data_IF_467556347785
#
_entry.id   IF_467556347785
#
_cell.length_a   1.000
_cell.length_b   1.000
_cell.length_c   1.000
_cell.angle_alpha   90.00
_cell.angle_beta   90.00
_cell.angle_gamma   90.00
#
_symmetry.space_group_name_H-M   'P 1'
#
loop_
_entity.id
_entity.type
_entity.pdbx_description
1 polymer ?
#
# COMPACT_ATOMS: atom_id res chain seq x y z
N UNK A 1 -31.99 16.96 -6.06
CA UNK A 1 -30.68 15.49 -6.04
C UNK A 1 -29.90 15.63 -7.04
N UNK A 2 -29.85 16.17 -7.80
CA UNK A 2 -28.50 16.09 -8.68
C UNK A 2 -27.58 16.64 -7.99
N UNK A 3 -26.87 17.91 -6.93
CA UNK A 3 -26.06 18.45 -6.56
C UNK A 3 -25.76 17.58 -5.26
N UNK A 4 -26.22 16.49 -4.73
CA UNK A 4 -26.36 15.60 -3.77
C UNK A 4 -24.82 14.46 -4.16
N UNK A 5 -25.52 14.02 -5.89
CA UNK A 5 -24.86 12.92 -6.87
C UNK A 5 -22.89 13.91 -6.84
N UNK A 6 -23.32 14.75 -7.50
CA UNK A 6 -22.04 15.60 -8.12
C UNK A 6 -20.59 15.08 -7.05
N UNK A 7 -21.14 15.83 -5.94
CA UNK A 7 -19.70 15.49 -5.00
C UNK A 7 -19.35 13.94 -4.58
N UNK A 8 -20.05 13.12 -4.85
CA UNK A 8 -19.56 12.00 -4.59
C UNK A 8 -19.47 10.87 -6.13
N UNK A 9 -19.79 11.68 -7.09
CA UNK A 9 -19.00 11.61 -8.50
C UNK A 9 -17.53 12.00 -8.08
N UNK A 10 -17.32 13.28 -7.65
CA UNK A 10 -16.26 13.34 -7.73
C UNK A 10 -15.03 12.97 -6.45
N UNK A 11 -15.33 12.66 -5.34
CA UNK A 11 -14.95 11.99 -4.93
C UNK A 11 -14.54 10.44 -4.91
N UNK A 12 -15.46 9.68 -5.67
CA UNK A 12 -15.36 8.45 -6.14
C UNK A 12 -14.46 8.56 -7.55
N UNK A 13 -14.09 9.34 -8.48
CA UNK A 13 -13.40 9.21 -9.15
C UNK A 13 -12.04 10.38 -8.78
N UNK A 14 -12.43 10.66 -7.57
CA UNK A 14 -10.93 11.52 -7.08
C UNK A 14 -9.87 10.03 -6.70
N UNK A 15 -10.89 9.01 -5.79
CA UNK A 15 -10.41 8.33 -5.16
C UNK A 15 -9.75 7.19 -6.43
N UNK A 16 -10.41 6.88 -7.56
CA UNK A 16 -9.83 6.21 -9.14
C UNK A 16 -8.43 6.94 -9.18
N UNK A 17 -8.61 8.10 -9.44
CA UNK A 17 -7.45 9.07 -9.98
C UNK A 17 -6.49 8.62 -9.15
N UNK A 18 -6.66 8.55 -7.59
CA UNK A 18 -5.22 8.35 -6.53
C UNK A 18 -4.96 7.02 -6.90
N UNK A 19 -5.94 6.12 -6.94
CA UNK A 19 -5.24 4.51 -7.47
C UNK A 19 -4.22 4.18 -9.00
N UNK A 20 -5.12 4.80 -9.96
CA UNK A 20 -3.77 4.80 -10.85
C UNK A 20 -2.69 5.49 -10.76
N UNK A 21 -2.79 6.70 -9.83
CA UNK A 21 -1.81 7.44 -9.75
C UNK A 21 -0.16 6.17 -8.91
N UNK A 22 -1.28 5.95 -8.27
CA UNK A 22 -0.30 4.46 -6.84
C UNK A 22 0.04 3.71 -7.81
N UNK A 23 -0.81 3.04 -8.98
CA UNK A 23 -0.21 2.29 -10.08
C UNK A 23 0.53 2.90 -10.89
N UNK A 24 0.82 3.73 -11.74
CA UNK A 24 1.80 4.16 -12.17
C UNK A 24 3.22 4.96 -11.72
N UNK A 25 3.24 4.99 -10.47
CA UNK A 25 4.19 5.12 -9.56
C UNK A 25 4.71 3.79 -9.29
N UNK A 26 4.29 2.81 -9.24
CA UNK A 26 4.68 1.10 -8.76
C UNK A 26 5.15 0.65 -10.60
N UNK A 27 4.58 0.58 -11.24
CA UNK A 27 5.10 0.41 -12.68
C UNK A 27 6.17 0.85 -12.93
N UNK A 28 6.57 2.48 -12.23
CA UNK A 28 7.93 3.13 -12.71
C UNK A 28 8.44 2.25 -11.71
N UNK A 29 8.69 2.31 -10.69
CA UNK A 29 8.96 1.57 -9.67
C UNK A 29 10.09 -0.06 -10.01
N UNK A 30 8.80 -0.82 -10.78
CA UNK A 30 9.40 -1.94 -11.12
C UNK A 30 10.22 -1.73 -12.44
N UNK A 31 9.89 -0.36 -13.38
CA UNK A 31 10.81 -0.90 -14.69
C UNK A 31 12.34 0.07 -14.04
N UNK A 32 12.29 0.71 -13.21
CA UNK A 32 13.69 0.99 -12.43
C UNK A 32 14.13 -0.35 -11.46
N UNK A 33 13.97 -1.58 -11.65
CA UNK A 33 13.97 -2.56 -10.81
C UNK A 33 14.04 -2.54 -9.46
N UNK A 34 13.49 -1.38 -8.75
CA UNK A 34 13.06 -1.03 -7.51
C UNK A 34 12.59 -2.14 -7.05
N UNK A 35 11.36 -2.74 -7.49
CA UNK A 35 10.75 -3.68 -7.03
C UNK A 35 10.36 -5.12 -8.21
N UNK A 36 10.38 -5.92 -7.60
CA UNK A 36 10.02 -7.36 -8.52
C UNK A 36 8.07 -7.06 -8.31
N UNK A 37 7.28 -7.81 -9.53
CA UNK A 37 5.76 -7.82 -9.55
C UNK A 37 5.22 -8.88 -9.42
N UNK A 38 5.11 -9.46 -7.57
CA UNK A 38 5.10 -11.06 -7.70
C UNK A 38 3.12 -11.17 -8.07
N UNK A 39 3.28 -12.23 -9.00
CA UNK A 39 2.00 -12.13 -9.50
C UNK A 39 0.91 -12.79 -8.85
N UNK A 40 1.13 -13.69 -7.79
CA UNK A 40 0.36 -14.48 -6.84
C UNK A 40 -0.17 -13.34 -5.73
N UNK A 41 0.27 -12.31 -5.65
CA UNK A 41 -0.08 -11.71 -4.44
C UNK A 41 -0.07 -10.48 -5.24
N UNK A 42 -0.53 -9.83 -6.40
CA UNK A 42 -1.45 -9.55 -7.68
C UNK A 42 -2.51 -9.98 -7.40
N UNK A 43 -2.63 -11.70 -7.79
CA UNK A 43 -3.37 -12.23 -7.61
C UNK A 43 -4.59 -11.86 -6.87
N UNK A 44 -4.09 -11.93 -5.42
CA UNK A 44 -4.79 -12.12 -3.81
C UNK A 44 -5.24 -11.02 -3.87
N UNK A 45 -4.80 -9.76 -3.90
CA UNK A 45 -5.18 -8.18 -4.03
C UNK A 45 -6.41 -8.33 -5.02
N UNK A 46 -6.36 -8.69 -6.47
CA UNK A 46 -7.34 -8.20 -7.34
C UNK A 46 -8.38 -9.34 -7.23
N UNK A 47 -8.12 -10.60 -6.54
CA UNK A 47 -9.37 -11.16 -5.65
C UNK A 47 -10.39 -10.77 -4.86
N UNK A 48 -9.60 -10.64 -3.31
CA UNK A 48 -10.00 -9.85 -2.75
C UNK A 48 -10.65 -8.20 -2.98
N UNK A 49 -9.91 -7.32 -4.08
CA UNK A 49 -10.72 -6.33 -4.82
C UNK A 49 -12.07 -6.85 -5.02
N UNK A 50 -11.77 -7.55 -6.01
CA UNK A 50 -13.01 -7.98 -6.79
C UNK A 50 -14.33 -8.51 -5.81
N UNK A 51 -14.06 -9.20 -4.74
CA UNK A 51 -14.96 -9.64 -3.74
C UNK A 51 -15.62 -8.25 -2.85
N UNK A 52 -14.87 -7.69 -2.89
CA UNK A 52 -15.30 -6.62 -1.76
C UNK A 52 -16.06 -5.49 -2.86
N UNK A 53 -15.58 -5.15 -4.68
CA UNK A 53 -16.52 -4.53 -5.48
C UNK A 53 -17.61 -4.64 -5.52
N UNK A 54 -18.20 -6.32 -6.05
CA UNK A 54 -19.42 -7.13 -5.68
C UNK A 54 -19.98 -6.99 -4.64
N UNK A 55 -19.55 -7.30 -3.56
CA UNK A 55 -19.94 -7.00 -1.94
C UNK A 55 -21.00 -5.35 -2.12
N UNK A 56 -20.06 -4.31 -2.60
CA UNK A 56 -20.72 -2.84 -2.40
C UNK A 56 -21.39 -2.93 -3.33
N UNK A 57 -21.28 -3.44 -4.63
CA UNK A 57 -22.03 -3.48 -5.25
C UNK A 57 -23.81 -3.66 -5.33
N UNK A 58 -23.63 -5.00 -4.64
CA UNK A 58 -24.83 -5.68 -4.54
C UNK A 58 -25.43 -4.97 -3.31
N UNK A 59 -24.67 -4.69 -2.21
CA UNK A 59 -25.29 -3.25 -1.10
C UNK A 59 -25.49 -2.44 -1.74
N UNK A 60 -25.64 -1.79 -2.57
CA UNK A 60 -25.14 -0.57 -3.03
C UNK A 60 -24.55 0.59 -2.95
N UNK A 61 -23.61 0.66 -2.82
CA UNK A 61 -22.21 1.40 -2.21
C UNK A 61 -22.33 2.69 -3.19
N UNK A 62 -22.86 2.55 -4.19
CA UNK A 62 -22.48 3.93 -5.30
C UNK A 62 -21.25 4.00 -6.11
N UNK A 63 -20.96 5.13 -5.83
CA UNK A 63 -19.45 6.07 -6.34
C UNK A 63 -18.31 5.28 -5.32
N UNK A 64 -18.76 5.16 -4.18
CA UNK A 64 -17.90 3.98 -3.07
C UNK A 64 -16.94 3.11 -3.37
N UNK A 65 -17.94 2.03 -4.60
CA UNK A 65 -17.70 0.97 -4.92
C UNK A 65 -16.34 1.35 -6.42
N UNK A 66 -16.48 2.26 -6.72
CA UNK A 66 -15.03 2.55 -7.91
C UNK A 66 -13.84 2.27 -7.81
N UNK A 67 -13.71 2.71 -6.33
CA UNK A 67 -11.86 2.43 -6.07
C UNK A 67 -11.55 0.90 -6.06
N UNK A 68 -12.57 0.10 -5.73
CA UNK A 68 -12.40 -1.31 -5.80
C UNK A 68 -12.22 -1.93 -7.25
N UNK A 69 -13.39 -1.38 -7.65
CA UNK A 69 -13.39 -1.97 -9.15
C UNK A 69 -11.88 -1.30 -9.95
N UNK A 70 -11.75 -0.27 -9.86
CA UNK A 70 -10.20 -0.37 -10.66
C UNK A 70 -9.12 -0.85 -9.33
N UNK A 71 -9.04 -1.14 -8.62
CA UNK A 71 -7.80 -1.69 -7.81
C UNK A 71 -8.25 -3.52 -8.26
N UNK A 72 -9.18 -3.83 -8.64
CA UNK A 72 -9.69 -5.00 -9.48
C UNK A 72 -8.53 -5.38 -10.76
N UNK A 73 -9.08 -3.95 -11.88
CA UNK A 73 -8.50 -4.36 -13.16
C UNK A 73 -6.95 -3.76 -13.23
N UNK A 74 -6.35 -2.71 -12.39
CA UNK A 74 -5.04 -3.08 -12.09
C UNK A 74 -4.34 -4.09 -11.44
N UNK A 75 -4.90 -5.09 -10.61
CA UNK A 75 -4.71 -5.90 -10.12
C UNK A 75 -3.97 -6.83 -11.11
N UNK A 76 -5.48 -7.51 -11.71
CA UNK A 76 -5.09 -8.20 -12.79
C UNK A 76 -4.36 -7.80 -14.21
N UNK A 77 -4.24 -6.60 -14.76
CA UNK A 77 -3.33 -6.21 -15.27
C UNK A 77 -2.22 -6.24 -14.44
N UNK A 78 -1.83 -6.80 -13.24
CA UNK A 78 -0.65 -7.08 -12.90
C UNK A 78 0.03 -8.17 -13.01
N UNK A 79 -1.33 -8.87 -12.33
CA UNK A 79 -0.99 -10.10 -12.96
C UNK A 79 -0.38 -10.78 -14.80
N UNK A 80 -1.39 -9.92 -14.90
CA UNK A 80 -0.75 -10.53 -16.58
C UNK A 80 0.76 -9.84 -17.15
N UNK A 81 0.96 -8.67 -16.95
CA UNK A 81 2.43 -8.33 -16.46
C UNK A 81 3.61 -8.93 -16.44
N UNK A 82 2.93 -9.54 -15.24
CA UNK A 82 4.18 -10.54 -14.00
C UNK A 82 4.17 -11.82 -15.37
N UNK A 83 3.15 -12.59 -15.81
CA UNK A 83 3.27 -13.66 -16.39
C UNK A 83 3.88 -13.71 -17.19
N UNK A 84 4.13 -12.34 -18.13
CA UNK A 84 4.63 -12.60 -19.60
C UNK A 84 6.41 -12.12 -19.25
N UNK A 85 6.35 -11.98 -17.51
CA UNK A 85 7.93 -11.64 -17.33
C UNK A 85 8.35 -12.89 -16.72
N UNK A 86 7.85 -14.14 -16.54
CA UNK A 86 8.67 -15.27 -16.20
C UNK A 86 8.64 -16.19 -14.71
N UNK A 87 8.21 -14.95 -13.67
CA UNK A 87 7.85 -14.92 -12.69
C UNK A 87 7.45 -16.38 -12.03
N UNK A 88 7.88 -17.39 -12.10
CA UNK A 88 7.37 -18.83 -11.29
C UNK A 88 7.48 -19.72 -10.52
N UNK A 89 8.39 -19.13 -9.71
CA UNK A 89 8.65 -19.68 -8.19
C UNK A 89 8.13 -19.21 -7.20
N UNK A 90 7.17 -19.83 -6.33
CA UNK A 90 6.14 -19.29 -5.44
C UNK A 90 6.22 -20.14 -4.01
N UNK A 91 6.08 -19.69 -2.87
CA UNK A 91 5.90 -20.67 -1.67
C UNK A 91 4.62 -21.13 -1.06
N UNK A 92 4.38 -21.92 -0.41
CA UNK A 92 3.62 -22.80 -0.61
C UNK A 92 2.43 -22.00 0.21
N UNK A 93 2.95 -20.89 1.27
CA UNK A 93 2.04 -19.71 2.05
C UNK A 93 1.87 -18.55 0.83
N UNK A 94 2.31 -18.36 -0.55
CA UNK A 94 2.01 -17.40 -1.44
C UNK A 94 0.56 -18.01 -1.97
N UNK A 95 0.59 -19.69 -2.38
CA UNK A 95 -0.29 -20.19 -3.19
C UNK A 95 -1.49 -20.84 -1.83
N UNK A 96 -1.35 -20.68 -0.94
CA UNK A 96 -2.67 -20.41 0.18
C UNK A 96 -3.44 -19.45 0.37
N UNK A 97 -2.59 -18.12 0.18
CA UNK A 97 -3.43 -17.12 0.54
C UNK A 97 -3.86 -17.01 -1.05
N UNK A 98 -3.65 -17.20 -2.30
CA UNK A 98 -4.04 -16.92 -3.68
C UNK A 98 -5.51 -17.61 -3.39
N UNK A 99 -5.40 -18.88 -3.01
CA UNK A 99 -6.44 -20.11 -2.90
C UNK A 99 -7.09 -19.16 -2.56
N UNK A 100 -7.04 -18.92 -1.32
CA UNK A 100 -7.68 -18.10 0.12
C UNK A 100 -8.71 -17.00 -0.75
N UNK A 101 -8.03 -16.35 -1.44
CA UNK A 101 -8.91 -14.75 -2.22
C UNK A 101 -9.73 -15.22 -2.89
N UNK A 102 -9.13 -16.35 -3.85
CA UNK A 102 -10.31 -17.22 -4.86
C UNK A 102 -11.27 -17.66 -4.12
N UNK A 103 -10.94 -18.10 -2.99
CA UNK A 103 -12.08 -19.08 -2.44
C UNK A 103 -13.01 -18.01 -1.54
N UNK A 104 -12.88 -17.34 -1.57
CA UNK A 104 -13.80 -15.91 -0.57
C UNK A 104 -14.62 -15.60 -1.80
N UNK A 105 -13.85 -15.03 -3.12
CA UNK A 105 -15.11 -14.72 -4.18
C UNK A 105 -16.23 -15.76 -4.74
N UNK A 106 -15.15 -16.97 -4.80
CA UNK A 106 -16.44 -18.25 -5.08
C UNK A 106 -17.47 -18.52 -3.72
N UNK A 107 -17.27 -18.25 -2.66
CA UNK A 107 -17.95 -17.93 -1.12
C UNK A 107 -18.94 -17.04 -1.31
N UNK A 108 -18.49 -15.92 -1.73
CA UNK A 108 -19.72 -14.74 -1.60
C UNK A 108 -20.52 -14.75 -3.11
N UNK A 109 -19.94 -15.49 -4.13
CA UNK A 109 -20.64 -15.76 -5.20
C UNK A 109 -21.23 -16.61 -5.41
N UNK A 110 -21.46 -17.59 -4.20
CA UNK A 110 -22.95 -18.45 -3.98
C UNK A 110 -23.73 -18.35 -2.87
N UNK A 111 -22.68 -17.85 -1.73
CA UNK A 111 -23.63 -17.76 -0.47
C UNK A 111 -24.23 -16.19 -0.92
N UNK A 112 -24.60 -15.16 -1.35
CA UNK A 112 -24.58 -13.83 -1.28
C UNK A 112 -24.65 -13.27 -0.23
N UNK A 113 -23.91 -13.89 0.95
CA UNK A 113 -23.99 -13.22 2.53
C UNK A 113 -22.73 -12.28 2.45
N UNK A 114 -23.10 -10.95 2.91
CA UNK A 114 -22.01 -9.95 2.13
C UNK A 114 -21.04 -9.04 3.65
N UNK A 115 -22.15 -9.98 4.68
CA UNK A 115 -20.87 -9.52 5.67
C UNK A 115 -19.98 -10.39 6.22
N UNK A 116 -20.24 -11.87 5.65
CA UNK A 116 -19.27 -12.75 5.51
C UNK A 116 -18.24 -12.61 5.10
N UNK A 117 -18.54 -11.97 3.69
CA UNK A 117 -17.45 -12.21 2.68
C UNK A 117 -16.87 -10.63 2.83
N UNK A 118 -17.19 -9.52 3.34
CA UNK A 118 -16.39 -8.15 3.78
C UNK A 118 -15.11 -8.99 5.11
N UNK A 119 -15.97 -9.52 5.87
CA UNK A 119 -15.16 -10.19 7.04
C UNK A 119 -13.84 -10.54 6.26
N UNK A 120 -14.08 -11.92 5.62
CA UNK A 120 -13.12 -12.90 5.46
C UNK A 120 -11.84 -12.29 4.65
N UNK A 121 -12.88 -11.79 3.64
CA UNK A 121 -11.84 -10.55 3.05
C UNK A 121 -10.58 -9.66 3.60
N UNK A 122 -11.63 -8.90 4.52
CA UNK A 122 -10.76 -7.85 5.83
C UNK A 122 -9.69 -8.88 6.15
N UNK A 123 -9.64 -9.92 6.70
CA UNK A 123 -9.38 -11.21 7.43
C UNK A 123 -8.00 -11.45 6.85
N UNK A 124 -8.05 -12.23 5.30
CA UNK A 124 -7.40 -12.58 4.63
C UNK A 124 -6.28 -11.53 4.30
N UNK A 125 -6.81 -10.40 3.75
CA UNK A 125 -5.94 -8.83 3.87
C UNK A 125 -5.08 -8.85 4.74
N UNK A 126 -5.77 -8.69 5.95
CA UNK A 126 -4.70 -8.05 7.48
C UNK A 126 -3.93 -9.33 7.16
N UNK A 127 -3.82 -10.50 7.31
CA UNK A 127 -2.62 -11.35 7.27
C UNK A 127 -1.69 -11.42 6.28
N UNK A 128 -2.13 -10.91 4.66
CA UNK A 128 -1.19 -10.83 4.09
C UNK A 128 -0.49 -9.39 4.22
N UNK A 129 -0.99 -8.84 4.88
CA UNK A 129 0.11 -7.33 5.30
C UNK A 129 1.05 -8.06 6.59
N UNK A 130 0.87 -9.13 7.28
CA UNK A 130 1.82 -9.55 7.82
C UNK A 130 3.36 -9.52 7.46
N UNK A 131 3.87 -10.25 6.54
CA UNK A 131 5.49 -10.11 6.02
C UNK A 131 5.77 -8.79 5.75
N UNK A 132 5.02 -7.93 5.29
CA UNK A 132 5.15 -6.13 5.13
C UNK A 132 5.54 -5.68 6.45
N UNK A 133 4.51 -5.90 7.33
CA UNK A 133 5.31 -5.46 8.54
C UNK A 133 6.30 -5.70 9.58
N UNK A 134 6.70 -7.35 9.05
CA UNK A 134 8.03 -7.80 9.52
C UNK A 134 8.91 -7.14 8.28
N UNK A 135 9.03 -7.07 7.06
CA UNK A 135 9.80 -6.43 6.25
C UNK A 135 10.06 -4.94 6.54
N UNK A 136 9.13 -4.20 6.30
CA UNK A 136 8.87 -3.02 6.70
C UNK A 136 10.16 -2.52 8.16
N UNK A 137 9.83 -3.18 8.90
CA UNK A 137 10.81 -3.01 10.65
C UNK A 137 11.96 -3.46 10.30
N UNK A 138 12.31 -4.70 9.70
CA UNK A 138 13.99 -4.88 9.63
C UNK A 138 14.30 -4.05 8.48
N UNK A 139 13.74 -3.87 7.60
CA UNK A 139 14.61 -3.10 6.37
C UNK A 139 13.34 -1.92 5.63
N UNK A 140 13.61 -0.82 6.59
CA UNK A 140 12.54 0.41 6.57
C UNK A 140 13.40 1.01 5.37
N UNK A 141 13.57 1.08 4.30
CA UNK A 141 14.36 2.10 3.42
C UNK A 141 14.22 1.31 1.76
N UNK A 142 13.65 -0.39 2.20
CA UNK A 142 13.32 -0.93 0.97
C UNK A 142 12.19 -1.14 0.19
N UNK A 143 10.97 -0.71 1.61
CA UNK A 143 9.56 -0.37 0.85
C UNK A 143 9.22 1.09 0.88
N UNK A 144 8.20 1.13 0.13
CA UNK A 144 7.99 3.07 -0.72
C UNK A 144 6.90 3.70 0.34
N UNK A 145 7.14 4.83 1.26
CA UNK A 145 6.09 5.67 2.25
C UNK A 145 5.01 6.28 1.20
N UNK A 146 5.54 6.48 0.23
CA UNK A 146 4.47 7.33 -0.56
C UNK A 146 3.66 6.13 -1.26
N UNK A 147 4.29 4.63 -1.30
CA UNK A 147 2.93 3.78 -2.47
C UNK A 147 2.21 3.29 -1.20
N UNK A 148 2.55 3.37 0.13
CA UNK A 148 1.55 2.91 0.93
C UNK A 148 0.84 4.43 1.45
N UNK A 149 1.18 5.23 1.36
CA UNK A 149 0.48 6.74 2.10
C UNK A 149 -1.01 7.03 0.79
N UNK A 150 -0.41 6.57 -0.37
CA UNK A 150 -1.11 6.12 -1.51
C UNK A 150 -2.22 5.21 -1.84
N UNK A 151 -1.43 4.33 -1.36
CA UNK A 151 -2.92 2.82 -1.56
C UNK A 151 -3.90 3.39 -0.21
N UNK A 152 -3.35 4.09 0.89
CA UNK A 152 -4.69 4.26 2.28
C UNK A 152 -5.07 5.23 1.74
N UNK A 153 -4.48 6.24 1.46
CA UNK A 153 -5.82 8.04 0.96
C UNK A 153 -6.67 7.73 0.30
N UNK A 154 -6.45 6.48 -1.15
CA UNK A 154 -7.50 6.70 -1.66
C UNK A 154 -8.81 6.35 -1.30
N UNK A 155 -8.76 5.72 0.14
CA UNK A 155 -9.68 5.27 0.45
C UNK A 155 -10.75 5.86 1.54
N UNK A 156 -9.83 7.63 1.66
CA UNK A 156 -10.78 8.22 2.36
C UNK A 156 -11.88 9.00 1.71
N UNK A 157 -11.67 9.37 0.18
CA UNK A 157 -12.78 9.59 -0.73
C UNK A 157 -13.55 8.63 -1.39
N UNK A 158 -13.16 7.86 -1.68
CA UNK A 158 -13.95 6.65 -1.80
C UNK A 158 -15.16 6.33 -0.29
N UNK A 159 -14.54 6.11 0.84
CA UNK A 159 -15.44 5.88 2.13
C UNK A 159 -16.62 7.19 2.46
N UNK A 160 -16.13 8.29 1.88
CA UNK A 160 -17.08 9.30 1.62
C UNK A 160 -17.93 9.51 1.10
N UNK A 161 -17.36 8.37 -0.25
CA UNK A 161 -18.58 8.86 -1.42
C UNK A 161 -19.95 7.86 -1.21
N UNK A 162 -19.30 6.67 -0.23
CA UNK A 162 -20.03 5.97 -0.03
C UNK A 162 -21.30 6.29 0.21
N UNK A 163 -22.82 5.21 0.05
CA UNK A 163 -23.91 5.30 0.54
C UNK A 163 -24.90 4.32 0.33
N UNK A 164 -24.79 3.10 1.31
CA UNK A 164 -24.91 3.08 2.25
C UNK A 164 -23.68 3.08 3.20
N UNK A 165 -23.22 3.27 4.36
CA UNK A 165 -21.79 3.30 5.05
C UNK A 165 -22.52 2.01 6.03
N UNK A 166 -22.43 0.59 5.61
CA UNK A 166 -22.56 -0.79 6.69
C UNK A 166 -21.30 -1.28 6.55
N UNK A 167 -21.30 -2.59 7.74
CA UNK A 167 -20.07 -3.48 7.94
C UNK A 167 -19.64 -3.69 6.57
N UNK A 168 -20.84 -4.58 5.76
CA UNK A 168 -20.20 -5.42 4.51
C UNK A 168 -19.28 -3.95 3.32
N UNK A 169 -20.16 -3.43 3.19
CA UNK A 169 -19.67 -1.81 2.55
C UNK A 169 -18.53 -1.74 2.52
N UNK A 170 -17.92 -0.75 4.48
CA UNK A 170 -17.12 -0.15 4.57
C UNK A 170 -15.79 -0.92 5.37
N UNK A 171 -15.99 -2.13 6.07
CA UNK A 171 -14.80 -3.34 6.80
C UNK A 171 -13.68 -3.10 5.66
N UNK A 172 -13.63 -3.61 4.65
CA UNK A 172 -12.37 -3.59 3.76
C UNK A 172 -11.84 -2.52 3.78
N UNK A 173 -12.14 -1.53 2.61
CA UNK A 173 -11.67 -0.43 2.26
C UNK A 173 -11.27 0.22 3.51
N UNK A 174 -12.10 0.28 4.84
CA UNK A 174 -11.32 0.84 5.83
C UNK A 174 -10.39 0.10 6.65
N UNK A 175 -10.53 -1.21 6.57
CA UNK A 175 -9.05 -1.99 6.89
C UNK A 175 -7.66 -1.68 6.30
N UNK A 176 -8.33 -1.54 5.26
CA UNK A 176 -6.98 -1.16 3.71
C UNK A 176 -6.40 0.12 4.14
N UNK A 177 -7.46 0.95 4.64
CA UNK A 177 -7.00 2.48 4.90
C UNK A 177 -6.21 2.73 6.19
N UNK A 178 -6.48 1.88 7.03
CA UNK A 178 -5.69 1.71 8.43
C UNK A 178 -4.26 0.96 8.20
N UNK A 179 -4.41 -0.28 7.53
CA UNK A 179 -3.13 -0.96 7.20
C UNK A 179 -1.93 -0.33 6.88
N UNK A 180 -2.69 0.37 5.61
CA UNK A 180 -1.59 0.75 4.89
C UNK A 180 -1.17 2.04 5.57
N UNK A 181 -1.94 2.71 6.19
CA UNK A 181 -1.42 4.19 7.22
C UNK A 181 -0.18 3.93 8.10
N UNK A 182 -0.61 2.25 8.78
CA UNK A 182 -0.05 1.58 10.02
C UNK A 182 1.43 1.53 9.04
N UNK A 183 1.57 1.33 8.28
CA UNK A 183 2.46 0.54 7.82
C UNK A 183 3.79 2.13 7.34
N UNK A 184 3.17 2.73 6.54
CA UNK A 184 3.65 4.09 6.08
C UNK A 184 4.20 5.03 7.43
N UNK A 185 3.42 5.03 8.87
CA UNK A 185 3.66 5.51 9.83
C UNK A 185 4.88 4.39 10.61
N UNK A 186 4.88 3.38 10.47
CA UNK A 186 5.80 2.66 10.42
C UNK A 186 6.99 3.23 10.01
N UNK A 187 7.13 3.09 8.94
CA UNK A 187 8.29 2.88 7.95
C UNK A 187 8.55 4.63 8.54
N UNK A 188 7.90 5.26 8.49
CA UNK A 188 8.39 7.03 8.69
C UNK A 188 9.48 7.05 10.27
N UNK A 189 8.79 6.63 11.36
CA UNK A 189 9.30 6.23 12.49
C UNK A 189 10.78 5.35 12.30
N UNK A 190 10.39 4.58 11.77
CA UNK A 190 11.46 3.52 11.46
C UNK A 190 12.88 3.89 10.42
N UNK A 191 12.52 5.31 9.73
CA UNK A 191 13.53 5.65 9.22
C UNK A 191 13.97 7.23 9.81
N UNK A 192 13.39 7.50 11.07
CA UNK A 192 13.78 8.67 11.53
C UNK A 192 14.75 8.56 11.88
N UNK A 193 16.18 9.60 12.07
CA UNK A 193 16.82 9.52 12.55
C UNK A 193 16.77 9.33 13.88
N UNK A 194 17.41 8.23 14.84
CA UNK A 194 17.60 8.11 16.40
C UNK A 194 18.36 9.22 16.20
N UNK A 195 17.87 10.26 17.59
CA UNK A 195 18.55 11.96 17.66
C UNK A 195 20.03 11.65 18.20
N UNK A 196 20.96 11.70 17.52
CA UNK A 196 22.05 11.22 18.38
C UNK A 196 22.15 11.91 19.39
N UNK A 197 22.48 11.52 20.42
CA UNK A 197 22.45 12.44 22.03
C UNK A 197 23.30 13.50 21.73
N UNK A 198 23.20 14.65 22.23
CA UNK A 198 23.78 16.10 21.67
C UNK A 198 25.38 16.30 22.30
N UNK A 199 25.89 15.30 22.97
CA UNK A 199 27.25 14.88 23.28
C UNK A 199 27.65 14.66 22.23
N UNK A 200 27.14 13.58 21.25
CA UNK A 200 28.11 12.38 19.89
C UNK A 200 27.82 13.55 18.74
N UNK A 201 26.95 14.65 18.65
CA UNK A 201 26.79 15.55 17.60
C UNK A 201 27.81 16.63 18.14
N UNK A 202 27.89 16.93 19.63
CA UNK A 202 29.27 17.74 19.53
C UNK A 202 30.72 17.40 19.61
N UNK A 203 30.93 16.01 19.91
CA UNK A 203 32.59 15.76 19.78
C UNK A 203 32.70 15.29 18.01
N UNK A 204 31.60 15.04 17.14
CA UNK A 204 31.89 15.09 15.63
C UNK A 204 32.47 16.37 15.05
N UNK A 205 31.15 17.72 15.73
CA UNK A 205 31.98 19.29 15.69
C UNK A 205 33.39 19.38 15.91
N UNK A 206 33.48 18.84 17.07
CA UNK A 206 35.05 19.46 17.54
C UNK A 206 35.98 18.74 16.79
N UNK A 207 35.64 17.47 16.58
CA UNK A 207 36.95 16.59 16.43
C UNK A 207 36.72 17.41 14.54
N UNK A 208 35.52 17.74 13.98
CA UNK A 208 35.58 18.03 12.25
C UNK A 208 36.22 19.25 11.98
N UNK A 209 36.31 19.95 13.10
CA UNK A 209 36.87 21.24 13.82
C UNK A 209 38.45 21.35 14.22
N UNK A 210 38.95 20.45 14.72
CA UNK A 210 40.51 19.55 15.39
C UNK A 210 41.22 19.09 14.06
N UNK A 211 40.56 18.26 13.00
CA UNK A 211 40.83 18.06 11.63
C UNK A 211 41.36 19.21 10.75
N UNK A 212 40.47 20.09 10.58
CA UNK A 212 40.59 21.02 9.70
C UNK A 212 41.33 22.09 10.25
N UNK A 213 41.86 22.58 11.43
CA UNK A 213 42.58 23.35 12.07
C UNK A 213 44.26 22.43 12.19
N UNK A 214 44.49 20.89 11.87
CA UNK A 214 45.69 20.66 11.29
C UNK A 214 46.23 20.13 10.42
N UNK A 215 44.81 20.41 9.19
CA UNK A 215 45.03 20.49 7.57
C UNK A 215 45.68 22.01 7.43
N UNK A 216 45.40 22.93 8.10
CA UNK A 216 45.32 24.40 7.70
C UNK A 216 47.01 24.09 8.25
N UNK A 217 47.35 24.20 9.43
CA UNK A 217 48.48 24.22 9.89
C UNK A 217 49.76 23.05 9.01
N UNK A 218 49.81 21.82 8.38
CA UNK A 218 50.19 21.30 7.34
C UNK A 218 50.53 22.61 6.24
N UNK A 219 49.90 22.74 5.94
CA UNK A 219 49.43 23.63 4.28
C UNK A 219 50.57 24.84 4.54
N UNK A 220 50.48 25.33 5.60
CA UNK A 220 51.49 26.71 6.11
C UNK A 220 52.65 26.42 6.22
N UNK A 221 53.37 24.96 6.59
CA UNK A 221 54.62 24.71 7.18
C UNK A 221 55.23 24.37 5.63
N UNK A 222 54.26 23.92 4.35
CA UNK A 222 54.98 23.39 3.30
C UNK A 222 55.38 24.99 2.40
N UNK A 223 54.73 25.98 3.00
CA UNK A 223 55.37 27.31 2.25
C UNK A 223 55.94 27.79 2.67
N UNK A 224 57.23 27.88 3.84
CA UNK A 224 58.17 28.15 3.97
C UNK A 224 59.36 27.15 4.35
#
# INVERSE_FOLDING_TARGET
MHGLEEWRDALGLLSVAIAIVAAFIYVFQTFSGKVRPHPLSWFLFGMLSATGYWVQRDEGARQGSWTLLAMTVICFIFVAASLIRGERRFSLAEWAFAAAGGAVFVCYFFTKEPNLAAALTTLIDALGYGPTFVRGWSQPRKDSIASFALNGAKFVPSLMAMDPLTFATSSYPLALLILNAAVAVMLLVRRAPIGLPSSARRERAISGRILARRSISHTIKRLN
#
